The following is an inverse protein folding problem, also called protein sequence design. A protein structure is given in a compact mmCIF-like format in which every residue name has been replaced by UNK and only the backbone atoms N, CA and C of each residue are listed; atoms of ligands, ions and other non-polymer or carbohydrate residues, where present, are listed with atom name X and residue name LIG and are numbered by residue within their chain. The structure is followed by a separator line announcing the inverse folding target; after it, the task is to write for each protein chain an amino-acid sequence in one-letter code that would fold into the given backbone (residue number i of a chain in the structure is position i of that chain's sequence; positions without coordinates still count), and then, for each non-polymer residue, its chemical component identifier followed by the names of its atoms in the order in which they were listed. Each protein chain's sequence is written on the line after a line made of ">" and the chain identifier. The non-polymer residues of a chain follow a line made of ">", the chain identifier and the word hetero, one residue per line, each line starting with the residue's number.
data_IF_095921929273
#
_entry.id   IF_095921929273
#
_cell.length_a   1.000
_cell.length_b   1.000
_cell.length_c   1.000
_cell.angle_alpha   90.00
_cell.angle_beta   90.00
_cell.angle_gamma   90.00
#
_symmetry.space_group_name_H-M   'P 1'
#
loop_
_entity.id
_entity.type
_entity.pdbx_description
1 polymer ?
#
# COMPACT_ATOMS: atom_id res chain seq x y z
N UNK A 1 2.37 -20.47 -24.40
CA UNK A 1 3.12 -20.18 -23.46
C UNK A 1 3.00 -18.96 -22.87
N UNK A 2 2.10 -17.95 -22.35
CA UNK A 2 1.97 -16.98 -21.79
C UNK A 2 0.98 -17.67 -20.53
N UNK A 3 0.13 -18.29 -20.81
CA UNK A 3 -0.45 -19.20 -18.65
C UNK A 3 0.55 -19.86 -18.30
N UNK A 4 1.76 -20.69 -18.91
CA UNK A 4 2.89 -20.56 -17.69
C UNK A 4 3.47 -19.97 -17.08
N UNK A 5 3.49 -18.45 -17.18
CA UNK A 5 3.80 -17.45 -15.99
C UNK A 5 3.12 -17.70 -15.15
N UNK A 6 2.13 -17.83 -14.25
CA UNK A 6 0.95 -17.82 -13.44
C UNK A 6 0.85 -19.36 -12.88
N UNK A 7 1.17 -19.50 -11.77
CA UNK A 7 0.37 -20.53 -10.82
C UNK A 7 -0.48 -20.25 -9.84
N UNK A 8 -1.55 -20.96 -10.63
CA UNK A 8 -3.23 -20.91 -9.50
C UNK A 8 -2.88 -21.46 -8.41
N UNK A 9 -2.40 -21.43 -7.17
CA UNK A 9 -2.83 -22.48 -6.33
C UNK A 9 -4.11 -22.52 -5.60
N UNK A 10 -4.71 -23.79 -6.09
CA UNK A 10 -6.36 -23.56 -5.27
C UNK A 10 -5.75 -23.93 -3.84
N UNK A 11 -6.44 -23.17 -2.68
CA UNK A 11 -6.45 -23.74 -1.27
C UNK A 11 -7.73 -24.97 -1.14
N UNK A 12 -7.95 -25.69 -0.31
CA UNK A 12 -8.55 -26.72 -0.10
C UNK A 12 -10.08 -26.65 -0.57
N UNK A 13 -10.67 -25.28 -0.80
CA UNK A 13 -11.89 -25.22 -1.28
C UNK A 13 -11.88 -24.25 -2.67
N UNK A 14 -10.71 -24.47 -3.35
CA UNK A 14 -11.07 -23.96 -5.12
C UNK A 14 -11.40 -22.58 -5.55
N UNK A 15 -10.69 -21.68 -4.52
CA UNK A 15 -11.19 -20.15 -4.79
C UNK A 15 -10.06 -19.04 -4.80
N UNK A 16 -8.99 -19.49 -4.32
CA UNK A 16 -7.91 -18.99 -3.79
C UNK A 16 -6.67 -19.13 -4.98
N UNK A 17 -7.20 -17.57 -5.59
CA UNK A 17 -5.98 -17.63 -6.74
C UNK A 17 -4.32 -17.56 -6.24
N UNK A 18 -3.70 -18.07 -5.97
CA UNK A 18 -2.20 -17.00 -5.71
C UNK A 18 -1.98 -16.93 -7.49
N UNK A 19 -1.32 -15.67 -7.61
CA UNK A 19 -0.70 -15.05 -9.02
C UNK A 19 0.49 -14.84 -8.63
N UNK A 20 1.51 -16.39 -8.66
CA UNK A 20 3.03 -16.20 -8.25
C UNK A 20 3.41 -15.41 -9.64
N UNK A 21 3.85 -14.27 -10.15
CA UNK A 21 4.71 -13.96 -11.27
C UNK A 21 5.89 -13.82 -11.15
N UNK A 22 6.86 -14.04 -12.42
CA UNK A 22 8.12 -14.49 -12.34
C UNK A 22 8.94 -13.98 -11.29
N UNK A 23 8.74 -13.10 -10.55
CA UNK A 23 9.96 -12.64 -9.77
C UNK A 23 9.50 -11.82 -8.10
N UNK A 24 9.28 -13.34 -7.76
CA UNK A 24 8.50 -13.10 -6.39
C UNK A 24 7.62 -12.06 -5.60
N UNK A 25 6.93 -11.14 -7.29
CA UNK A 25 5.48 -10.46 -7.07
C UNK A 25 4.39 -11.44 -6.47
N UNK A 26 3.79 -11.54 -5.32
CA UNK A 26 2.81 -12.42 -4.82
C UNK A 26 1.67 -11.28 -5.61
N UNK A 27 0.56 -11.22 -5.95
CA UNK A 27 -0.65 -10.85 -5.99
C UNK A 27 -1.90 -11.51 -4.80
N UNK A 28 -2.30 -11.09 -3.94
CA UNK A 28 -2.47 -11.69 -2.99
C UNK A 28 -4.32 -11.29 -3.06
N UNK A 29 -5.36 -12.11 -3.80
CA UNK A 29 -6.51 -12.07 -4.33
C UNK A 29 -7.28 -11.46 -2.91
N UNK A 30 -8.18 -10.22 -2.99
CA UNK A 30 -9.19 -10.01 -1.27
C UNK A 30 -9.97 -11.51 -0.87
N UNK A 31 -10.12 -11.33 -0.11
CA UNK A 31 -11.27 -12.37 1.14
C UNK A 31 -12.71 -11.68 0.57
N UNK A 32 -13.34 -12.57 -0.26
CA UNK A 32 -14.96 -12.66 -0.20
C UNK A 32 -15.71 -12.28 0.82
N UNK A 33 -16.41 -12.09 1.00
CA UNK A 33 -17.61 -12.49 2.47
C UNK A 33 -17.67 -13.92 2.40
N UNK A 34 -18.14 -14.59 1.42
CA UNK A 34 -18.40 -16.18 0.99
C UNK A 34 -17.28 -16.90 1.53
N UNK A 35 -15.86 -16.14 0.84
CA UNK A 35 -14.57 -17.03 1.34
C UNK A 35 -14.53 -16.84 3.08
N UNK A 36 -14.98 -15.35 3.64
CA UNK A 36 -14.76 -15.43 5.16
C UNK A 36 -15.39 -16.43 6.31
N UNK A 37 -16.76 -16.80 5.46
CA UNK A 37 -17.82 -17.44 6.47
C UNK A 37 -17.18 -18.59 6.41
N UNK A 38 -16.66 -19.15 5.43
CA UNK A 38 -16.15 -20.58 5.75
C UNK A 38 -14.44 -20.81 6.54
N UNK A 39 -13.75 -19.66 6.89
CA UNK A 39 -12.51 -19.73 7.31
C UNK A 39 -12.78 -19.53 8.70
N UNK A 40 -11.72 -19.85 9.78
CA UNK A 40 -11.44 -19.41 11.28
C UNK A 40 -10.69 -18.08 10.90
N UNK A 41 -11.00 -17.07 11.82
CA UNK A 41 -10.82 -15.87 12.75
C UNK A 41 -9.07 -15.69 11.91
N UNK A 42 -8.69 -16.71 12.62
CA UNK A 42 -6.86 -17.01 12.74
C UNK A 42 -6.67 -17.28 10.90
N UNK A 43 -7.34 -18.09 10.30
CA UNK A 43 -6.80 -18.41 8.90
C UNK A 43 -6.98 -16.69 7.84
N UNK A 44 -8.49 -15.95 8.41
CA UNK A 44 -8.59 -14.77 7.96
C UNK A 44 -7.44 -13.51 7.90
N UNK A 45 -6.92 -13.79 9.61
CA UNK A 45 -5.89 -12.92 10.11
C UNK A 45 -4.52 -13.27 9.49
N UNK A 46 -4.40 -14.52 9.42
CA UNK A 46 -2.51 -14.53 8.43
C UNK A 46 -2.84 -14.66 6.94
N UNK A 47 -4.15 -14.96 6.47
CA UNK A 47 -4.33 -14.34 4.81
C UNK A 47 -3.88 -13.17 4.84
N UNK A 48 -4.40 -12.18 5.62
CA UNK A 48 -4.49 -10.33 5.50
C UNK A 48 -3.23 -10.20 5.95
N UNK A 49 -2.59 -10.69 6.82
CA UNK A 49 -1.14 -10.47 7.20
C UNK A 49 -0.35 -10.69 5.90
N UNK A 50 -0.75 -11.47 5.50
CA UNK A 50 0.43 -12.46 4.22
C UNK A 50 -0.68 -11.36 2.97
N UNK A 51 -1.37 -10.53 2.87
CA UNK A 51 -1.43 -9.60 1.76
C UNK A 51 -1.23 -8.57 1.65
N UNK A 52 -0.87 -8.12 3.06
CA UNK A 52 0.18 -6.80 3.53
C UNK A 52 1.95 -6.72 3.37
N UNK A 53 2.11 -7.92 3.27
CA UNK A 53 3.37 -7.87 3.12
C UNK A 53 4.02 -7.58 1.43
N UNK A 54 4.86 -6.68 1.61
CA UNK A 54 5.02 -6.24 0.72
C UNK A 54 4.13 -4.86 -0.34
N UNK A 55 3.28 -4.64 0.24
CA UNK A 55 2.66 -4.04 -0.15
C UNK A 55 3.18 -2.08 -0.52
N UNK A 56 3.89 -1.61 0.57
CA UNK A 56 4.67 -0.89 0.92
C UNK A 56 5.73 -0.36 -0.35
N UNK A 57 6.73 -1.94 -0.75
CA UNK A 57 7.65 -2.28 -1.17
C UNK A 57 7.46 -1.46 -2.80
N UNK A 58 8.36 -0.67 -2.87
CA UNK A 58 8.71 0.42 -3.98
C UNK A 58 7.43 1.75 -3.78
N UNK A 59 7.11 1.90 -2.96
CA UNK A 59 6.55 3.21 -2.70
C UNK A 59 7.34 3.95 -2.39
N UNK A 60 6.88 5.41 -3.16
CA UNK A 60 7.98 6.38 -4.19
C UNK A 60 8.38 7.38 -2.28
N UNK A 61 7.23 7.47 -1.93
CA UNK A 61 7.03 8.30 -0.48
C UNK A 61 7.93 7.85 0.27
N UNK A 62 8.01 6.39 0.60
CA UNK A 62 8.74 5.50 1.90
C UNK A 62 9.99 5.64 1.68
N UNK A 63 10.51 5.19 -0.16
CA UNK A 63 11.58 4.88 -0.30
C UNK A 63 12.41 6.42 -0.02
N UNK A 64 11.40 7.61 -0.73
CA UNK A 64 11.87 9.02 -0.10
C UNK A 64 12.00 9.12 1.52
N UNK A 65 10.87 9.03 2.41
CA UNK A 65 11.73 9.60 3.61
C UNK A 65 12.57 8.69 4.25
N UNK A 66 12.69 6.99 3.81
CA UNK A 66 13.73 6.33 4.28
C UNK A 66 15.43 7.25 3.70
N UNK A 67 15.20 7.61 2.66
CA UNK A 67 16.68 8.21 2.26
C UNK A 67 16.49 9.81 2.93
N UNK A 68 15.61 10.40 2.98
CA UNK A 68 16.45 11.47 3.44
C UNK A 68 15.84 11.68 5.36
N UNK A 69 15.81 10.20 5.95
CA UNK A 69 16.03 10.17 7.46
C UNK A 69 17.91 9.87 7.64
N UNK A 70 17.83 8.54 6.98
CA UNK A 70 19.54 8.33 5.85
C UNK A 70 20.27 9.56 5.76
N UNK A 71 19.91 10.52 5.21
CA UNK A 71 20.62 12.01 4.72
C UNK A 71 20.82 12.52 6.04
N UNK A 72 19.35 12.88 6.39
CA UNK A 72 19.71 13.66 7.95
C UNK A 72 20.72 13.11 9.05
N UNK A 73 20.85 12.17 9.43
CA UNK A 73 22.27 10.98 10.10
C UNK A 73 23.26 11.17 9.34
N UNK A 74 23.59 11.02 8.22
CA UNK A 74 24.50 11.10 8.18
C UNK A 74 25.11 12.74 7.31
N UNK A 75 24.57 13.58 7.19
CA UNK A 75 24.57 14.73 6.97
C UNK A 75 24.93 15.65 8.00
N UNK A 76 24.27 15.37 9.05
CA UNK A 76 24.12 16.29 10.15
C UNK A 76 25.25 16.48 11.01
N UNK A 77 25.40 17.77 11.61
CA UNK A 77 26.73 17.79 12.53
C UNK A 77 26.58 19.68 12.50
N UNK A 78 27.46 20.14 13.53
CA UNK A 78 28.04 21.63 13.76
C UNK A 78 29.39 21.73 13.74
N UNK A 79 29.56 22.53 12.77
CA UNK A 79 30.89 23.49 12.79
C UNK A 79 32.62 22.16 13.02
N UNK A 80 32.22 21.19 11.87
CA UNK A 80 33.17 20.32 11.77
C UNK A 80 32.98 19.22 12.46
N UNK A 81 32.17 19.64 13.28
CA UNK A 81 31.47 17.71 13.94
C UNK A 81 30.42 16.83 13.16
N UNK A 82 30.82 15.92 13.11
CA UNK A 82 29.87 14.66 12.21
C UNK A 82 29.79 14.11 13.32
N UNK A 83 28.33 13.55 13.42
CA UNK A 83 27.94 12.46 14.20
C UNK A 83 29.12 11.12 14.22
N UNK A 84 29.40 10.96 13.38
CA UNK A 84 30.65 10.00 13.33
C UNK A 84 31.64 10.42 14.11
N UNK A 85 32.02 11.55 14.12
CA UNK A 85 33.07 11.65 15.34
C UNK A 85 32.88 11.93 16.57
N UNK A 86 31.71 12.25 16.69
CA UNK A 86 31.37 11.70 18.48
C UNK A 86 30.57 10.71 18.66
N UNK A 87 31.71 9.25 17.68
CA UNK A 87 30.75 8.00 17.81
C UNK A 87 29.62 7.34 17.54
N UNK A 88 28.63 8.19 16.28
CA UNK A 88 27.38 7.70 15.94
C UNK A 88 27.87 7.24 14.63
N UNK A 89 27.93 5.81 14.07
CA UNK A 89 28.36 5.14 12.67
C UNK A 89 27.25 4.92 12.16
N UNK A 90 26.85 4.78 11.01
CA UNK A 90 26.12 4.30 10.18
C UNK A 90 26.73 2.82 9.54
N UNK A 91 26.31 2.04 9.64
CA UNK A 91 26.18 0.48 9.11
C UNK A 91 24.95 0.41 7.85
N UNK A 92 25.48 -0.70 6.67
CA UNK A 92 24.57 -0.87 5.38
C UNK A 92 24.77 -2.58 5.71
N UNK A 93 23.68 -3.04 5.96
CA UNK A 93 23.98 -4.16 6.23
C UNK A 93 22.27 -4.71 5.58
N UNK A 94 22.22 -5.96 4.60
CA UNK A 94 21.10 -6.73 4.00
C UNK A 94 19.78 -5.50 3.96
N UNK A 95 20.47 -4.64 2.99
CA UNK A 95 19.40 -3.40 2.42
C UNK A 95 18.89 -2.32 3.74
N UNK A 96 19.43 -2.36 4.75
CA UNK A 96 19.01 -1.69 5.87
C UNK A 96 20.16 -0.95 6.40
N UNK A 97 20.03 0.74 6.46
CA UNK A 97 21.24 1.78 7.55
C UNK A 97 20.73 0.87 9.21
N UNK A 98 21.78 0.57 10.05
CA UNK A 98 21.08 0.58 11.14
C UNK A 98 22.67 1.67 11.60
N UNK A 99 21.83 2.29 12.81
CA UNK A 99 23.03 3.16 13.59
C UNK A 99 23.89 2.48 14.74
N UNK A 100 25.30 2.30 14.68
CA UNK A 100 25.85 1.91 15.99
C UNK A 100 26.40 3.00 16.84
N UNK A 101 26.34 2.84 18.30
CA UNK A 101 27.25 3.91 19.12
C UNK A 101 28.80 3.27 19.16
N UNK A 102 29.38 3.88 19.36
CA UNK A 102 30.89 3.76 20.27
C UNK A 102 30.75 4.46 21.28
N UNK A 103 30.63 4.06 22.52
CA UNK A 103 30.28 4.56 23.70
C UNK A 103 31.96 5.38 24.08
N UNK A 104 33.28 4.63 23.55
CA UNK A 104 34.27 5.61 24.39
C UNK A 104 34.51 6.70 23.64
N UNK A 105 34.33 6.42 22.32
CA UNK A 105 34.41 7.87 21.04
C UNK A 105 33.39 9.13 21.68
N UNK A 106 31.87 8.53 22.14
CA UNK A 106 31.42 9.55 22.45
C UNK A 106 31.53 10.35 23.66
N UNK A 107 32.01 9.23 24.82
CA UNK A 107 32.83 9.79 26.17
C UNK A 107 33.54 10.83 25.93
N UNK A 108 34.94 9.97 25.11
CA UNK A 108 36.03 11.25 24.85
C UNK A 108 35.79 12.35 24.36
N UNK A 109 34.43 12.99 23.35
CA UNK A 109 33.93 13.85 22.77
C UNK A 109 33.40 15.01 23.76
N UNK A 110 32.91 13.94 24.33
CA UNK A 110 32.35 14.71 25.37
C UNK A 110 32.89 15.71 26.67
N UNK A 111 34.08 14.55 27.27
CA UNK A 111 34.85 15.28 28.06
C UNK A 111 35.89 16.67 27.58
N UNK A 112 35.93 16.29 26.02
CA UNK A 112 36.97 16.95 25.05
C UNK A 112 36.21 18.25 25.43
N UNK A 113 34.59 18.18 24.52
CA UNK A 113 34.14 19.72 24.09
C UNK A 113 32.87 19.30 24.28
N UNK A 114 31.64 19.43 25.64
CA UNK A 114 30.56 19.17 25.35
C UNK A 114 29.92 19.33 24.70
N UNK A 115 29.92 21.59 24.70
CA UNK A 115 29.29 22.42 24.00
C UNK A 115 28.78 21.68 21.92
N UNK A 116 29.84 21.76 21.72
CA UNK A 116 29.90 21.42 20.62
C UNK A 116 29.51 19.91 20.27
N UNK A 117 29.60 18.55 21.23
CA UNK A 117 28.27 17.44 21.21
C UNK A 117 27.19 17.78 21.38
N UNK A 118 26.61 18.91 22.02
CA UNK A 118 25.65 19.30 22.28
C UNK A 118 25.07 20.04 20.90
N UNK A 119 25.73 20.76 20.34
CA UNK A 119 25.44 21.83 19.26
C UNK A 119 25.18 20.68 17.92
N UNK A 120 26.06 19.56 17.90
CA UNK A 120 26.03 18.94 17.08
C UNK A 120 24.35 18.13 16.78
N UNK A 121 23.47 18.39 17.65
CA UNK A 121 22.25 17.99 17.94
C UNK A 121 21.27 18.83 18.05
N UNK A 122 21.63 19.76 18.40
CA UNK A 122 20.62 20.83 18.66
C UNK A 122 21.02 22.10 18.01
N UNK A 123 22.06 22.50 17.10
CA UNK A 123 22.10 23.26 16.35
C UNK A 123 21.14 23.86 15.31
N UNK A 124 20.21 25.20 15.28
CA UNK A 124 19.71 25.24 13.88
C UNK A 124 20.19 26.35 13.19
N UNK A 125 19.55 26.28 11.84
CA UNK A 125 19.96 27.49 10.92
C UNK A 125 18.87 28.52 10.91
N UNK A 126 18.13 28.06 11.86
CA UNK A 126 16.48 29.49 12.18
C UNK A 126 17.63 30.08 13.46
N UNK A 127 18.15 29.70 14.27
CA UNK A 127 19.33 30.05 15.11
C UNK A 127 20.03 30.84 14.58
N UNK A 128 20.61 30.89 13.55
CA UNK A 128 22.02 31.70 12.69
C UNK A 128 23.33 31.26 12.35
N UNK A 129 23.34 29.35 13.01
CA UNK A 129 23.55 28.32 12.59
C UNK A 129 23.76 28.40 10.69
N UNK A 130 25.27 27.76 10.64
CA UNK A 130 25.88 27.45 9.58
C UNK A 130 24.97 26.04 9.09
N UNK A 131 24.82 24.75 9.80
CA UNK A 131 24.31 24.17 9.33
C UNK A 131 23.57 23.70 10.39
N UNK A 132 22.69 22.81 10.10
CA UNK A 132 21.48 21.96 11.25
C UNK A 132 21.96 21.26 11.65
N UNK A 133 22.05 21.32 13.26
CA UNK A 133 21.96 19.69 14.10
C UNK A 133 21.17 18.55 13.79
N UNK A 134 21.15 17.36 14.37
CA UNK A 134 20.65 16.47 13.65
C UNK A 134 19.12 16.62 14.22
N UNK A 135 18.64 17.28 15.43
CA UNK A 135 17.32 17.44 15.92
C UNK A 135 16.00 18.04 14.51
N UNK A 136 16.92 19.04 14.30
CA UNK A 136 16.58 20.13 13.09
C UNK A 136 16.08 19.43 12.26
N UNK A 137 17.06 18.76 11.12
CA UNK A 137 17.42 17.97 10.57
C UNK A 137 16.44 16.83 10.47
N UNK A 138 16.06 16.29 11.49
CA UNK A 138 15.32 15.01 11.64
C UNK A 138 13.84 15.70 11.56
N UNK A 139 13.37 16.90 12.37
CA UNK A 139 12.80 17.76 12.64
C UNK A 139 11.70 18.42 11.19
N UNK A 140 12.88 18.20 10.19
CA UNK A 140 12.65 18.73 8.84
C UNK A 140 12.17 17.87 7.89
N UNK A 141 12.32 16.93 7.98
CA UNK A 141 12.02 15.82 7.47
C UNK A 141 10.55 15.02 8.05
N UNK A 142 10.62 14.88 9.38
CA UNK A 142 9.38 14.78 10.21
C UNK A 142 7.84 15.62 9.70
N UNK A 143 8.26 16.77 9.46
CA UNK A 143 7.18 17.63 9.49
C UNK A 143 6.92 17.58 8.02
N UNK A 144 7.87 17.28 7.15
CA UNK A 144 7.51 17.20 5.25
C UNK A 144 7.11 15.78 4.74
N UNK A 145 7.09 14.70 6.02
CA UNK A 145 6.43 13.05 5.79
C UNK A 145 5.18 13.09 6.39
N UNK A 146 4.93 13.97 8.09
CA UNK A 146 4.18 13.15 9.25
C UNK A 146 3.68 14.47 9.45
N UNK A 147 3.42 15.51 9.24
CA UNK A 147 2.70 16.51 9.30
C UNK A 147 1.44 16.89 9.69
N UNK A 148 0.58 16.37 10.95
CA UNK A 148 -0.31 16.72 11.33
C UNK A 148 -1.15 17.75 11.37
N UNK A 149 -1.04 18.92 11.93
CA UNK A 149 -1.32 20.33 11.87
C UNK A 149 -0.45 20.90 10.77
N UNK A 150 -1.05 22.76 10.69
CA UNK A 150 -0.64 23.34 10.13
C UNK A 150 -1.51 23.37 8.93
N UNK A 151 -1.14 24.30 7.79
CA UNK A 151 -1.84 24.23 6.70
C UNK A 151 -1.49 23.51 5.62
N UNK A 152 -0.57 23.27 5.82
CA UNK A 152 0.50 22.24 4.77
C UNK A 152 0.52 20.56 5.75
N UNK A 153 -0.17 19.72 5.27
CA UNK A 153 -0.11 18.64 6.05
C UNK A 153 1.68 17.84 5.39
N UNK A 154 2.15 17.00 5.97
CA UNK A 154 3.32 15.80 5.70
C UNK A 154 2.32 14.90 4.73
N UNK A 155 3.20 14.51 3.32
CA UNK A 155 3.11 13.76 2.64
C UNK A 155 2.28 12.46 2.76
N UNK A 156 2.28 11.73 3.94
CA UNK A 156 1.86 10.63 4.25
C UNK A 156 0.45 10.55 4.85
N UNK A 157 0.23 12.26 5.41
CA UNK A 157 -0.65 12.79 6.19
C UNK A 157 -1.77 12.37 5.15
N UNK A 158 -1.38 13.33 4.20
CA UNK A 158 -1.92 13.91 2.92
C UNK A 158 -2.68 12.90 1.95
N UNK A 159 -1.58 11.63 1.93
CA UNK A 159 -1.61 10.36 1.05
C UNK A 159 -2.91 9.48 1.94
N UNK A 160 -2.59 8.97 3.07
CA UNK A 160 -3.12 8.06 3.64
C UNK A 160 -3.99 8.41 4.88
N UNK A 161 -4.08 9.53 5.71
CA UNK A 161 -4.68 10.41 7.11
C UNK A 161 -4.37 10.30 7.75
N UNK A 162 -4.50 10.55 9.15
CA UNK A 162 -4.01 10.24 10.17
C UNK A 162 -5.48 10.41 11.53
N UNK A 163 -5.32 9.67 12.30
CA UNK A 163 -6.17 10.01 13.53
C UNK A 163 -5.80 11.50 14.48
N UNK A 164 -4.38 11.86 14.55
CA UNK A 164 -4.13 13.00 14.48
C UNK A 164 -4.31 14.06 13.78
N UNK A 165 -4.81 13.93 12.62
CA UNK A 165 -5.26 14.83 11.34
C UNK A 165 -6.58 14.83 11.01
N UNK A 166 -7.87 15.21 12.08
CA UNK A 166 -9.37 15.21 11.61
C UNK A 166 -9.88 15.13 10.41
N UNK A 167 -9.10 15.91 9.40
CA UNK A 167 -9.44 16.65 8.22
C UNK A 167 -8.91 15.53 7.19
N UNK A 168 -7.84 15.30 7.39
CA UNK A 168 -7.47 14.50 6.62
C UNK A 168 -7.61 12.53 6.80
N UNK A 169 -7.62 12.48 7.84
CA UNK A 169 -8.82 11.43 8.35
C UNK A 169 -9.94 10.74 7.50
N UNK A 170 -10.32 12.24 7.09
CA UNK A 170 -11.98 12.41 6.40
C UNK A 170 -11.71 12.24 4.99
N UNK A 171 -11.14 12.85 4.89
CA UNK A 171 -10.37 13.13 3.14
C UNK A 171 -8.96 13.08 2.86
N UNK A 172 -8.80 12.16 2.33
CA UNK A 172 -6.71 11.76 2.18
C UNK A 172 -7.31 11.02 0.81
N UNK A 173 -6.39 10.97 -0.07
CA UNK A 173 -6.09 10.52 -1.58
C UNK A 173 -6.16 8.92 -1.57
N UNK A 174 -6.20 8.31 -0.86
CA UNK A 174 -6.09 6.87 -0.85
C UNK A 174 -7.36 6.33 -0.61
N UNK A 175 -8.48 7.27 1.00
CA UNK A 175 -9.69 7.25 0.35
C UNK A 175 -10.80 7.63 -0.66
N UNK A 176 -10.08 8.47 -1.29
CA UNK A 176 -10.85 9.50 -2.61
C UNK A 176 -10.34 8.53 -3.52
N UNK A 177 -9.35 7.88 -3.59
CA UNK A 177 -9.48 6.32 -4.55
C UNK A 177 -10.21 5.65 -4.64
N UNK A 178 -10.55 4.71 -3.01
CA UNK A 178 -11.03 3.73 -2.73
C UNK A 178 -12.68 3.98 -3.03
N UNK A 179 -13.13 5.39 -3.02
CA UNK A 179 -14.53 5.37 -3.30
C UNK A 179 -14.65 5.83 -4.88
N UNK A 180 -13.87 5.86 -5.20
CA UNK A 180 -13.90 6.02 -6.92
C UNK A 180 -13.79 4.70 -7.60
N UNK A 181 -13.07 3.85 -7.10
CA UNK A 181 -13.19 2.44 -7.68
C UNK A 181 -14.49 1.81 -6.83
N UNK A 182 -14.89 1.84 -5.80
CA UNK A 182 -16.32 1.90 -5.67
C UNK A 182 -17.59 2.09 -6.04
N UNK A 183 -17.51 3.27 -6.91
CA UNK A 183 -18.18 4.13 -7.35
C UNK A 183 -18.24 3.02 -9.14
N UNK A 184 -16.83 2.78 -9.49
CA UNK A 184 -16.44 1.78 -10.72
C UNK A 184 -17.09 0.72 -10.99
N UNK A 185 -16.88 -0.41 -9.87
CA UNK A 185 -17.75 -1.38 -8.68
C UNK A 185 -19.05 -1.47 -9.26
N UNK A 186 -19.87 -0.53 -8.93
CA UNK A 186 -21.44 -0.20 -8.91
C UNK A 186 -21.86 0.06 -10.25
N UNK A 187 -21.30 0.89 -11.14
CA UNK A 187 -21.65 0.84 -12.66
C UNK A 187 -21.08 -0.21 -13.12
N UNK A 188 -20.45 -1.42 -12.98
CA UNK A 188 -20.23 -2.70 -13.64
C UNK A 188 -21.08 -3.28 -13.21
N UNK A 189 -21.15 -3.16 -12.06
CA UNK A 189 -22.71 -4.35 -11.23
C UNK A 189 -23.87 -3.86 -12.48
N UNK A 190 -24.10 -2.83 -12.22
CA UNK A 190 -25.67 -2.10 -13.35
C UNK A 190 -25.08 -2.56 -14.48
N UNK A 191 -24.24 -2.49 -14.94
CA UNK A 191 -24.19 -3.10 -16.36
C UNK A 191 -24.38 -4.61 -16.69
N UNK A 192 -23.75 -5.26 -15.62
CA UNK A 192 -23.78 -6.87 -15.62
C UNK A 192 -25.18 -7.36 -15.39
N UNK A 193 -26.25 -6.65 -14.21
CA UNK A 193 -27.27 -6.40 -14.99
C UNK A 193 -28.38 -6.37 -15.73
N UNK A 194 -27.92 -5.37 -16.49
CA UNK A 194 -28.65 -5.25 -17.89
C UNK A 194 -28.49 -5.79 -18.96
N UNK A 195 -27.34 -6.85 -19.10
CA UNK A 195 -26.35 -7.96 -20.11
C UNK A 195 -27.51 -8.84 -19.20
N UNK A 196 -27.31 -9.32 -18.09
CA UNK A 196 -28.44 -10.34 -17.67
C UNK A 196 -30.08 -10.23 -18.47
N UNK A 197 -30.21 -9.42 -17.87
CA UNK A 197 -31.28 -8.78 -18.00
C UNK A 197 -32.00 -9.08 -19.70
N UNK A 198 -30.62 -9.09 -20.18
CA UNK A 198 -31.27 -8.40 -21.81
C UNK A 198 -31.08 -9.76 -22.58
N UNK A 199 -30.25 -10.58 -22.24
CA UNK A 199 -30.15 -12.03 -22.63
C UNK A 199 -31.39 -12.62 -21.60
N UNK A 200 -31.58 -12.75 -20.83
CA UNK A 200 -32.90 -13.70 -20.13
C UNK A 200 -33.79 -12.87 -21.19
N UNK A 201 -33.95 -11.80 -21.73
CA UNK A 201 -35.41 -12.06 -22.55
C UNK A 201 -35.19 -12.31 -24.04
N UNK A 202 -33.67 -12.49 -24.37
CA UNK A 202 -33.86 -12.99 -25.64
C UNK A 202 -33.60 -14.55 -25.61
N UNK A 203 -33.35 -15.52 -24.39
CA UNK A 203 -33.75 -16.89 -24.22
C UNK A 203 -35.22 -17.12 -23.74
N UNK A 204 -35.41 -16.41 -23.56
CA UNK A 204 -37.76 -16.27 -23.44
C UNK A 204 -38.33 -15.93 -24.66
N UNK A 205 -37.87 -15.01 -25.51
CA UNK A 205 -37.89 -14.54 -27.00
C UNK A 205 -37.44 -16.12 -27.69
N UNK A 206 -36.70 -16.80 -27.75
CA UNK A 206 -36.19 -17.89 -28.11
C UNK A 206 -36.79 -19.23 -28.01
N UNK A 207 -37.35 -19.07 -26.96
CA UNK A 207 -38.16 -20.42 -26.02
C UNK A 207 -38.92 -20.43 -26.94
N UNK A 208 -40.01 -19.26 -26.85
CA UNK A 208 -41.46 -18.84 -27.67
C UNK A 208 -40.90 -19.41 -29.23
N UNK A 209 -40.39 -18.51 -29.85
CA UNK A 209 -40.02 -18.80 -31.03
C UNK A 209 -39.91 -20.97 -31.18
N UNK A 210 -39.33 -21.43 -30.66
CA UNK A 210 -38.95 -22.76 -30.99
C UNK A 210 -40.35 -23.46 -30.32
N UNK A 211 -41.18 -22.98 -29.43
CA UNK A 211 -42.26 -24.04 -29.15
C UNK A 211 -43.52 -23.28 -30.23
N UNK A 212 -43.29 -22.24 -31.13
CA UNK A 212 -43.69 -22.37 -32.12
C UNK A 212 -43.55 -22.90 -33.25
N UNK A 213 -42.64 -23.03 -33.30
CA UNK A 213 -41.83 -23.99 -34.63
C UNK A 213 -42.30 -25.53 -34.02
N UNK A 214 -42.17 -26.16 -33.19
CA UNK A 214 -42.73 -27.37 -32.62
C UNK A 214 -44.43 -27.31 -32.81
N UNK A 215 -44.71 -26.72 -32.66
CA UNK A 215 -46.41 -26.68 -32.62
C UNK A 215 -46.35 -26.76 -33.92
N UNK A 216 -46.22 -25.80 -35.15
CA UNK A 216 -46.23 -25.87 -35.97
C UNK A 216 -45.60 -27.06 -37.24
N UNK A 217 -44.45 -27.67 -36.87
CA UNK A 217 -43.94 -29.01 -37.28
C UNK A 217 -45.39 -30.27 -36.85
N UNK A 218 -45.99 -30.20 -35.63
CA UNK A 218 -46.48 -30.98 -34.93
C UNK A 218 -48.15 -31.09 -35.82
N UNK A 219 -48.20 -29.97 -36.07
CA UNK A 219 -49.73 -29.55 -37.06
C UNK A 219 -49.17 -30.36 -38.69
N UNK A 220 -48.16 -29.79 -39.16
CA UNK A 220 -47.67 -29.97 -40.46
C UNK A 220 -47.73 -31.96 -40.92
N UNK A 221 -47.11 -32.81 -39.39
CA UNK A 221 -46.95 -33.88 -39.80
C UNK A 221 -48.52 -34.60 -39.26
N UNK A 222 -48.90 -34.06 -38.69
CA UNK A 222 -50.79 -34.67 -38.67
C UNK A 222 -51.22 -34.58 -40.02
N UNK A 223 -51.46 -33.20 -40.76
CA UNK A 223 -51.73 -32.88 -42.45
C UNK A 223 -50.94 -33.90 -43.50
N UNK A 224 -50.01 -34.35 -43.04
CA UNK A 224 -49.18 -35.17 -44.02
C UNK A 224 -49.89 -37.01 -43.45
N UNK A 225 -49.58 -36.69 -42.10
CA UNK A 225 -50.10 -38.44 -42.26
C UNK A 225 -51.26 -39.27 -42.03
N UNK A 226 -52.15 -37.93 -42.78
CA UNK A 226 -53.86 -38.81 -43.00
C UNK A 226 -54.45 -38.78 -44.04
#
# INVERSE_FOLDING_TARGET
>A
EEFNRYQIKETARGRFAWLELHNDDHYVLPLTDEDMADMSDSAIEAYEEKAKTGILFMDSDLSSLYNDLRNAITSSGADGVTLRSIGIETSYSDGLTTLTLNEQTLREALESDPDKVQEAFTKSKDSGAATDGLMATLKSVTDRYAATTGDVKGILIEKAGSQYSPTAALDNTLLNQMKDVEEEISKWQDKMSDKVDYYTNKFTQLEVLINEMNSQSSALSGLLGS
#
